data_IF_821895148507
#
_entry.id   IF_821895148507
#
_cell.length_a   1.000
_cell.length_b   1.000
_cell.length_c   1.000
_cell.angle_alpha   90.00
_cell.angle_beta   90.00
_cell.angle_gamma   90.00
#
_symmetry.space_group_name_H-M   'P 1'
#
loop_
_entity.id
_entity.type
_entity.pdbx_description
1 polymer ?
#
# COMPACT_ATOMS: atom_id res chain seq x y z
N UNK A 1 -13.82 11.78 -5.00
CA UNK A 1 -14.05 11.92 -4.30
C UNK A 1 -13.79 11.14 -3.03
N UNK A 2 -14.76 9.79 -3.31
CA UNK A 2 -14.51 8.69 -2.43
C UNK A 2 -13.22 8.09 -2.22
N UNK A 3 -12.25 8.03 -3.24
CA UNK A 3 -11.01 7.72 -3.50
C UNK A 3 -9.57 8.72 -2.54
N UNK A 4 -10.40 9.97 -2.15
CA UNK A 4 -9.14 10.64 -1.33
C UNK A 4 -9.95 10.65 0.18
N UNK A 5 -11.03 10.01 0.97
CA UNK A 5 -11.19 9.18 1.69
C UNK A 5 -10.41 7.85 2.18
N UNK A 6 -10.62 7.37 1.05
CA UNK A 6 -9.83 5.82 0.85
C UNK A 6 -8.56 6.20 1.24
N UNK A 7 -8.06 6.76 1.07
CA UNK A 7 -6.12 7.11 0.93
C UNK A 7 -5.85 8.19 2.45
N UNK A 8 -6.95 9.00 2.84
CA UNK A 8 -6.61 9.07 4.38
C UNK A 8 -7.11 8.17 5.57
N UNK A 9 -7.83 7.51 5.07
CA UNK A 9 -8.24 6.51 6.29
C UNK A 9 -7.02 5.16 6.16
N UNK A 10 -6.61 5.08 4.54
CA UNK A 10 -5.34 3.94 4.18
C UNK A 10 -3.87 4.63 5.07
N UNK A 11 -3.58 6.14 4.52
CA UNK A 11 -2.46 7.03 5.27
C UNK A 11 -2.06 6.84 6.93
N UNK A 12 -3.59 6.66 7.74
CA UNK A 12 -4.08 7.29 9.12
C UNK A 12 -4.01 5.49 9.47
N UNK A 13 -4.24 4.54 9.24
CA UNK A 13 -3.37 3.10 9.37
C UNK A 13 -2.36 2.83 9.41
N UNK A 14 -1.52 3.49 8.29
CA UNK A 14 -0.28 2.95 8.11
C UNK A 14 0.58 3.62 8.79
N UNK A 15 0.54 4.77 9.13
CA UNK A 15 0.83 5.58 10.42
C UNK A 15 0.90 5.21 11.63
N UNK A 16 -0.24 4.72 12.05
CA UNK A 16 -0.49 4.19 13.58
C UNK A 16 -0.01 3.05 13.26
N UNK A 17 0.51 1.75 12.53
CA UNK A 17 1.15 0.56 12.55
C UNK A 17 2.43 0.23 12.39
N UNK A 18 3.03 1.31 11.64
CA UNK A 18 4.69 1.60 11.20
C UNK A 18 4.95 2.61 11.97
N UNK A 19 4.45 3.84 12.67
CA UNK A 19 4.48 4.84 13.64
C UNK A 19 6.33 4.89 13.20
N UNK A 20 7.07 4.72 14.08
CA UNK A 20 9.08 5.39 13.81
C UNK A 20 9.33 4.80 12.70
N UNK A 21 8.88 3.63 12.32
CA UNK A 21 9.51 2.93 11.46
C UNK A 21 8.89 3.85 10.12
N UNK A 22 8.12 4.63 9.87
CA UNK A 22 7.12 4.93 8.73
C UNK A 22 8.38 6.34 7.97
N UNK A 23 8.90 5.83 6.89
CA UNK A 23 9.87 6.81 6.19
C UNK A 23 8.59 7.75 5.14
N UNK A 24 8.18 7.14 4.51
CA UNK A 24 7.49 7.85 3.37
C UNK A 24 6.38 7.00 2.79
N UNK A 25 5.30 7.93 2.29
CA UNK A 25 4.27 6.87 1.52
C UNK A 25 4.12 7.79 0.06
N UNK A 26 4.29 7.26 -0.74
CA UNK A 26 3.96 7.72 -2.27
C UNK A 26 2.71 6.83 -2.82
N UNK A 27 1.67 7.62 -3.51
CA UNK A 27 1.17 7.20 -4.31
C UNK A 27 1.82 6.96 -5.73
N UNK A 28 1.28 6.10 -7.23
CA UNK A 28 2.07 6.33 -8.15
C UNK A 28 1.27 5.10 -8.84
N UNK A 29 1.64 4.88 -10.30
CA UNK A 29 0.52 4.61 -11.19
C UNK A 29 -0.28 5.19 -12.24
N UNK A 30 -1.53 4.66 -12.08
CA UNK A 30 -2.34 4.96 -13.06
C UNK A 30 -3.34 6.21 -12.33
N UNK A 31 -3.11 6.68 -10.86
CA UNK A 31 -3.83 7.38 -10.06
C UNK A 31 -2.91 8.60 -10.73
N UNK A 32 -1.66 8.95 -10.50
CA UNK A 32 -0.82 10.26 -10.78
C UNK A 32 -0.48 10.14 -11.96
N UNK A 33 -0.79 8.74 -13.71
CA UNK A 33 -0.28 9.43 -14.85
C UNK A 33 -1.38 9.54 -15.60
N UNK A 34 -2.41 10.01 -14.77
CA UNK A 34 -3.76 10.98 -15.57
C UNK A 34 -4.57 9.90 -15.81
N UNK A 35 -4.72 8.72 -15.63
CA UNK A 35 -5.67 7.45 -16.26
C UNK A 35 -6.32 6.66 -15.56
N UNK A 36 -6.95 7.12 -14.06
CA UNK A 36 -7.87 6.22 -12.95
C UNK A 36 -8.60 5.87 -14.02
N UNK A 37 -8.94 4.96 -14.71
CA UNK A 37 -10.21 3.84 -15.23
C UNK A 37 -10.88 3.25 -14.17
N UNK A 38 -12.29 2.98 -14.71
CA UNK A 38 -12.55 2.59 -13.99
C UNK A 38 -12.67 1.16 -12.99
N UNK A 39 -11.66 0.78 -13.76
CA UNK A 39 -11.19 -0.56 -12.92
C UNK A 39 -9.78 -0.52 -12.37
N UNK A 40 -9.60 0.62 -12.20
CA UNK A 40 -8.02 0.79 -11.63
C UNK A 40 -7.96 0.59 -10.64
N UNK A 41 -6.79 -0.02 -9.95
CA UNK A 41 -6.48 -0.05 -8.27
C UNK A 41 -5.88 1.27 -8.29
N UNK A 42 -5.39 1.54 -6.56
CA UNK A 42 -4.84 2.33 -6.08
C UNK A 42 -3.38 2.12 -5.78
N UNK A 43 -2.59 2.62 -6.18
CA UNK A 43 -1.03 1.55 -6.24
C UNK A 43 -0.13 2.48 -4.87
N UNK A 44 -0.16 2.07 -3.67
CA UNK A 44 0.58 3.07 -3.05
C UNK A 44 2.61 2.07 -2.35
N UNK A 45 3.47 3.24 -2.65
CA UNK A 45 4.37 2.51 -2.04
C UNK A 45 4.58 3.22 -0.48
N UNK A 46 5.36 1.80 0.46
CA UNK A 46 5.30 2.73 1.54
C UNK A 46 7.38 2.37 1.99
N UNK A 47 7.56 3.13 1.79
CA UNK A 47 9.17 2.93 2.69
C UNK A 47 9.28 3.26 4.01
N UNK A 48 9.90 2.03 4.83
CA UNK A 48 10.03 2.11 5.88
C UNK A 48 11.80 2.54 6.64
N UNK A 49 12.09 2.11 7.47
CA UNK A 49 13.45 2.20 8.12
C UNK A 49 14.02 1.28 8.87
N UNK A 50 12.78 0.13 9.16
CA UNK A 50 13.05 -1.11 10.00
C UNK A 50 12.11 -1.98 9.19
N UNK A 51 12.68 -3.32 9.45
CA UNK A 51 12.15 -4.64 8.58
C UNK A 51 10.65 -4.88 9.42
N UNK A 52 9.69 -5.51 8.70
CA UNK A 52 8.33 -6.06 9.12
C UNK A 52 8.41 -7.50 10.44
N UNK A 53 8.38 -7.22 11.28
CA UNK A 53 8.12 -8.38 11.71
C UNK A 53 6.43 -9.38 10.90
N UNK A 54 6.82 -10.04 11.53
CA UNK A 54 5.77 -11.46 11.00
C UNK A 54 4.34 -10.98 11.08
N UNK A 55 4.37 -10.53 12.51
CA UNK A 55 3.17 -10.40 13.06
C UNK A 55 2.60 -9.09 12.64
N UNK A 56 3.58 -7.84 12.52
CA UNK A 56 3.03 -6.77 11.88
C UNK A 56 2.24 -6.92 10.31
N UNK A 57 3.33 -7.86 9.46
CA UNK A 57 2.98 -8.22 7.85
C UNK A 57 1.62 -9.03 8.22
N UNK A 58 0.97 -9.60 9.37
CA UNK A 58 -0.04 -10.25 9.31
C UNK A 58 -0.84 -9.33 9.38
N UNK A 59 -0.98 -8.47 10.86
CA UNK A 59 -1.83 -7.16 11.06
C UNK A 59 -2.11 -5.75 9.98
N UNK A 60 -1.04 -5.61 9.45
CA UNK A 60 -0.90 -4.88 7.93
C UNK A 60 -1.69 -5.32 7.03
N UNK A 61 -1.96 -6.76 6.78
CA UNK A 61 -3.02 -7.34 5.70
C UNK A 61 -4.03 -7.25 6.09
N UNK A 62 -4.74 -7.67 7.17
CA UNK A 62 -5.76 -7.91 7.91
C UNK A 62 -6.59 -6.24 8.31
N UNK A 63 -5.86 -5.00 8.41
CA UNK A 63 -6.22 -4.04 7.67
C UNK A 63 -6.63 -3.33 6.75
N UNK A 64 -5.30 -3.72 5.78
CA UNK A 64 -5.48 -3.45 4.12
C UNK A 64 -6.63 -4.26 3.26
N UNK A 65 -7.35 -5.29 4.41
CA UNK A 65 -8.39 -6.01 3.51
C UNK A 65 -9.54 -5.23 4.03
N UNK A 66 -9.27 -4.63 4.74
CA UNK A 66 -11.02 -3.92 5.64
C UNK A 66 -10.60 -2.42 4.55
N UNK A 67 -9.71 -1.73 4.28
CA UNK A 67 -9.61 -0.82 3.42
C UNK A 67 -9.89 -1.28 1.83
N UNK A 68 -9.48 -2.41 1.04
CA UNK A 68 -9.31 -2.04 -0.24
C UNK A 68 -11.29 -2.68 -0.16
N UNK A 69 -11.62 -2.31 -1.48
CA UNK A 69 -12.81 -2.64 -2.16
C UNK A 69 -12.91 -3.46 -3.41
N UNK A 70 -13.77 -4.34 -3.72
CA UNK A 70 -14.16 -4.97 -5.07
C UNK A 70 -13.83 -4.13 -6.21
N UNK A 71 -13.84 -4.27 -7.83
CA UNK A 71 -13.79 -3.25 -8.44
C UNK A 71 -15.24 -2.74 -8.84
N UNK A 72 -15.46 -1.89 -9.48
CA UNK A 72 -16.85 -0.97 -9.46
C UNK A 72 -17.49 -1.03 -8.27
N UNK A 73 -17.05 -1.26 -7.36
CA UNK A 73 -17.49 -0.77 -6.06
C UNK A 73 -16.90 1.02 -5.92
N UNK A 74 -17.87 1.79 -4.61
CA UNK A 74 -17.66 3.30 -4.40
C UNK A 74 -16.34 3.79 -4.23
N UNK A 75 -15.04 2.77 -3.91
CA UNK A 75 -13.95 2.74 -3.70
C UNK A 75 -13.65 1.82 -4.27
N UNK A 76 -11.91 1.33 -4.28
CA UNK A 76 -11.10 1.24 -5.32
C UNK A 76 -10.49 -0.06 -4.37
N UNK A 77 -9.76 -1.00 -5.48
CA UNK A 77 -9.00 -2.41 -4.83
C UNK A 77 -7.45 -1.42 -4.89
N UNK A 78 -7.35 -2.01 -3.69
CA UNK A 78 -5.76 -1.44 -3.04
C UNK A 78 -4.84 -2.46 -3.16
N UNK A 79 -3.38 -1.79 -4.26
CA UNK A 79 -2.10 -2.29 -3.97
C UNK A 79 -0.93 -1.76 -3.40
N UNK A 80 -0.69 -2.54 -1.83
CA UNK A 80 0.02 -1.63 -1.04
C UNK A 80 1.40 -2.60 -1.55
N UNK A 81 2.84 -1.79 -1.64
CA UNK A 81 4.31 -2.15 -1.38
C UNK A 81 5.28 -1.86 -0.63
N UNK A 82 5.68 -2.45 0.38
CA UNK A 82 6.48 -1.83 1.81
C UNK A 82 7.96 -2.10 0.99
N UNK A 83 9.22 -1.51 1.39
CA UNK A 83 10.18 -1.15 1.19
C UNK A 83 11.16 -1.17 1.93
N UNK A 84 12.26 -1.22 2.19
CA UNK A 84 13.20 -1.30 3.53
C UNK A 84 14.02 0.18 2.30
N UNK A 85 14.21 1.31 3.52
CA UNK A 85 15.15 2.52 2.73
C UNK A 85 16.28 1.79 2.68
N UNK A 86 17.05 1.29 3.42
CA UNK A 86 18.45 0.98 3.46
C UNK A 86 18.72 0.29 2.22
N UNK A 87 17.68 -0.93 1.81
CA UNK A 87 18.09 -1.72 0.17
C UNK A 87 17.84 -1.02 -0.67
N UNK A 88 17.20 -0.18 -0.57
CA UNK A 88 16.93 1.23 -1.75
C UNK A 88 18.31 1.55 -1.95
N UNK A 89 18.42 2.47 -0.97
CA UNK A 89 20.16 3.21 -1.01
C UNK A 89 21.17 2.03 -1.34
N UNK A 90 21.24 0.57 -0.72
CA UNK A 90 22.45 -0.47 -1.11
C UNK A 90 22.60 -0.22 -2.83
N UNK A 91 21.28 -0.69 -3.55
CA UNK A 91 21.23 -0.27 -5.22
C UNK A 91 21.50 -1.61 -5.45
N UNK A 92 21.41 -3.05 -5.10
CA UNK A 92 21.26 -4.56 -4.80
C UNK A 92 20.09 -4.97 -5.42
N UNK A 93 19.89 -5.42 -6.48
CA UNK A 93 19.20 -5.82 -7.61
C UNK A 93 18.96 -7.52 -7.61
N UNK A 94 18.18 -7.89 -7.44
CA UNK A 94 16.49 -7.75 -7.11
C UNK A 94 16.37 -7.60 -5.30
N UNK A 95 15.47 -6.62 -5.38
CA UNK A 95 15.47 -6.58 -3.94
C UNK A 95 14.57 -7.66 -3.07
N UNK A 96 15.88 -7.89 -2.06
CA UNK A 96 15.23 -9.04 -1.15
C UNK A 96 14.05 -9.02 0.21
N UNK A 97 13.68 -7.56 0.33
CA UNK A 97 13.03 -7.44 1.37
C UNK A 97 11.50 -7.49 1.06
N UNK A 98 11.28 -6.85 -0.43
CA UNK A 98 10.15 -6.43 -0.84
C UNK A 98 8.97 -7.40 -0.06
N UNK A 99 8.19 -6.51 0.10
CA UNK A 99 6.58 -7.27 0.11
C UNK A 99 5.44 -6.51 0.20
N UNK A 100 4.60 -6.82 -0.75
CA UNK A 100 3.53 -6.65 -1.89
C UNK A 100 2.78 -7.31 -1.01
N UNK A 101 1.52 -6.06 -0.46
CA UNK A 101 0.44 -6.69 -0.76
C UNK A 101 -1.05 -6.27 -2.06
N UNK A 102 -1.03 -7.52 -2.57
CA UNK A 102 -2.27 -6.87 -3.85
C UNK A 102 -3.67 -7.46 -3.64
N UNK A 103 -4.15 -6.43 -3.24
CA UNK A 103 -5.97 -6.49 -2.70
C UNK A 103 -6.29 -6.63 -4.03
N UNK A 104 -7.15 -7.74 -4.71
CA UNK A 104 -7.87 -7.76 -5.65
C UNK A 104 -8.99 -8.54 -5.31
N UNK A 105 -10.23 -7.97 -5.19
CA UNK A 105 -11.19 -8.27 -4.38
C UNK A 105 -12.05 -8.71 -5.34
N UNK A 106 -12.17 -8.98 -6.71
CA UNK A 106 -12.79 -9.16 -7.82
C UNK A 106 -13.62 -10.84 -7.72
N UNK A 107 -13.66 -10.95 -6.88
CA UNK A 107 -14.31 -12.53 -6.57
C UNK A 107 -14.67 -12.63 -5.25
N UNK A 108 -15.48 -11.53 -4.68
CA UNK A 108 -16.80 -10.82 -3.64
C UNK A 108 -17.46 -10.74 -4.32
#
# INVERSE_FOLDING_TARGET
>A
MSDFIQLEYLQEKLQQLLAESLFAIYLYGSAVDGGLGPESDLDVLVVVTQPLTSALREQLAQELLKISQPVGELQRPLEVTILLKDEIQSGNYPLSSLYTIKIDNSLK
#
